data_IF_347952618360
#
_entry.id   IF_347952618360
#
_cell.length_a   1.000
_cell.length_b   1.000
_cell.length_c   1.000
_cell.angle_alpha   90.00
_cell.angle_beta   90.00
_cell.angle_gamma   90.00
#
_symmetry.space_group_name_H-M   'P 1'
#
loop_
_entity.id
_entity.type
_entity.pdbx_description
1 polymer ?
#
# COMPACT_ATOMS: atom_id res chain seq x y z
N UNK A 1 -3.48 7.82 13.21
CA UNK A 1 -3.61 7.00 14.43
C UNK A 1 -4.37 5.81 14.17
N UNK A 2 -5.34 5.82 13.58
CA UNK A 2 -6.14 4.38 13.08
C UNK A 2 -5.57 3.66 12.06
N UNK A 3 -5.27 4.44 11.04
CA UNK A 3 -4.93 3.75 10.02
C UNK A 3 -3.09 2.65 10.27
N UNK A 4 -2.72 3.48 11.49
CA UNK A 4 -1.15 2.13 11.32
C UNK A 4 -1.57 1.14 12.35
N UNK A 5 -2.49 1.17 13.27
CA UNK A 5 -3.12 0.17 13.68
C UNK A 5 -4.11 -0.47 13.25
N UNK A 6 -4.70 -0.30 12.14
CA UNK A 6 -5.04 -1.03 11.16
C UNK A 6 -4.24 -2.22 10.65
N UNK A 7 -2.59 -1.26 10.19
CA UNK A 7 -1.95 -1.83 9.46
C UNK A 7 -1.13 -2.97 10.10
N UNK A 8 -1.17 -2.42 11.55
CA UNK A 8 0.14 -3.11 12.88
C UNK A 8 -1.06 -4.89 12.68
N UNK A 9 -2.19 -4.75 12.79
CA UNK A 9 -3.29 -5.72 12.90
C UNK A 9 -3.20 -7.02 11.25
N UNK A 10 -3.43 -5.68 10.14
CA UNK A 10 -3.20 -6.79 9.11
C UNK A 10 -1.99 -7.08 9.25
N UNK A 11 -0.80 -6.76 9.41
CA UNK A 11 0.53 -7.58 9.50
C UNK A 11 0.42 -8.45 10.12
N UNK A 12 -0.26 -9.42 10.88
CA UNK A 12 -0.21 -10.23 11.44
C UNK A 12 -0.43 -11.83 10.30
N UNK A 13 -0.70 -11.14 9.44
CA UNK A 13 -1.70 -12.33 8.23
C UNK A 13 -0.54 -12.41 7.11
N UNK A 14 0.49 -13.68 6.89
CA UNK A 14 1.75 -13.58 6.11
C UNK A 14 1.45 -13.60 4.76
N UNK A 15 0.05 -14.31 4.93
CA UNK A 15 -0.81 -14.36 3.09
C UNK A 15 -1.59 -12.91 2.64
N UNK A 16 -1.73 -12.15 3.53
CA UNK A 16 -2.12 -10.65 3.41
C UNK A 16 -1.24 -9.89 3.26
N UNK A 17 -1.42 -8.85 1.74
CA UNK A 17 -0.78 -7.45 1.77
C UNK A 17 -2.34 -6.28 1.30
N UNK A 18 -1.60 -5.06 1.60
CA UNK A 18 -2.80 -4.33 1.54
C UNK A 18 -2.16 -3.02 0.60
N UNK A 19 -2.78 -3.14 -0.82
CA UNK A 19 -2.13 -2.29 -1.89
C UNK A 19 -3.74 -1.28 -2.14
N UNK A 20 -3.01 -0.63 -3.08
CA UNK A 20 -3.87 0.13 -3.76
C UNK A 20 -4.40 1.27 -3.18
N UNK A 21 -5.75 2.00 -3.75
CA UNK A 21 -6.35 3.20 -3.54
C UNK A 21 -7.43 2.91 -1.60
N UNK A 22 -7.66 2.08 -1.93
CA UNK A 22 -8.68 1.71 -0.67
C UNK A 22 -8.02 0.71 0.31
N UNK A 23 -6.96 0.04 0.16
CA UNK A 23 -6.35 -0.92 1.00
C UNK A 23 -5.78 0.24 1.68
N UNK A 24 -4.92 0.81 1.03
CA UNK A 24 -3.91 1.81 1.84
C UNK A 24 -4.47 3.44 2.75
N UNK A 25 -5.84 3.54 2.22
CA UNK A 25 -6.49 4.99 2.16
C UNK A 25 -5.92 6.19 1.77
N UNK A 26 -5.49 5.76 0.60
CA UNK A 26 -4.66 7.03 0.11
C UNK A 26 -5.25 7.16 -1.31
N UNK A 27 -5.31 8.77 -1.93
CA UNK A 27 -5.55 8.98 -3.43
C UNK A 27 -3.89 8.58 -4.20
N UNK A 28 -4.44 7.47 -5.26
CA UNK A 28 -3.12 6.61 -6.07
C UNK A 28 -3.53 7.47 -7.52
N UNK A 29 -2.50 7.63 -8.50
CA UNK A 29 -3.26 7.06 -10.05
C UNK A 29 -2.99 5.78 -10.31
N UNK A 30 -3.55 5.11 -12.01
CA UNK A 30 -3.51 4.14 -11.84
C UNK A 30 -2.08 3.61 -12.16
N UNK A 31 -1.19 4.02 -12.76
CA UNK A 31 -0.07 4.04 -12.85
C UNK A 31 0.48 3.18 -11.39
N UNK A 32 0.73 3.95 -10.35
CA UNK A 32 0.95 3.89 -9.01
C UNK A 32 0.42 2.44 -8.71
N UNK A 33 -0.86 2.32 -8.75
CA UNK A 33 -2.04 1.47 -8.04
C UNK A 33 -1.55 0.07 -9.41
N UNK A 34 -1.77 0.68 -10.43
CA UNK A 34 -0.36 -0.99 -10.92
C UNK A 34 0.63 -1.36 -10.90
N UNK A 35 1.73 -0.58 -10.52
CA UNK A 35 3.24 -0.79 -9.63
C UNK A 35 2.92 -1.49 -8.49
N UNK A 36 2.21 -1.08 -7.68
CA UNK A 36 1.59 -1.25 -6.06
C UNK A 36 1.23 -2.88 -6.27
N UNK A 37 0.48 -3.33 -7.42
CA UNK A 37 -0.26 -4.86 -7.34
C UNK A 37 0.97 -4.94 -8.09
N UNK A 38 1.85 -5.19 -9.07
CA UNK A 38 2.82 -5.38 -9.17
C UNK A 38 3.59 -6.28 -7.93
N UNK A 39 3.97 -4.90 -7.37
CA UNK A 39 5.11 -5.57 -5.74
C UNK A 39 4.31 -6.34 -4.57
N UNK A 40 2.96 -6.21 -4.65
CA UNK A 40 1.89 -7.30 -3.39
C UNK A 40 1.92 -8.70 -3.86
N UNK A 41 2.41 -8.56 -5.24
CA UNK A 41 2.49 -9.93 -6.50
C UNK A 41 3.73 -10.82 -6.04
N UNK A 42 4.75 -9.86 -5.63
CA UNK A 42 6.27 -10.33 -5.98
C UNK A 42 6.69 -10.91 -4.58
N UNK A 43 5.79 -10.06 -3.26
CA UNK A 43 6.03 -10.11 -1.69
C UNK A 43 5.26 -11.93 -1.80
N UNK A 44 4.02 -11.57 -2.05
CA UNK A 44 3.19 -12.95 -1.99
C UNK A 44 4.03 -14.77 -2.72
N UNK A 45 4.34 -13.95 -4.31
CA UNK A 45 4.89 -15.17 -4.56
C UNK A 45 6.29 -15.31 -4.90
N UNK A 46 6.75 -14.96 -4.46
CA UNK A 46 8.51 -14.56 -4.81
C UNK A 46 9.15 -14.27 -3.28
N UNK A 47 8.71 -15.12 -2.61
CA UNK A 47 9.67 -14.89 -1.35
C UNK A 47 10.02 -13.77 -0.63
N UNK A 48 8.88 -13.22 -0.64
CA UNK A 48 8.85 -11.68 -0.41
C UNK A 48 10.14 -10.57 -0.77
N UNK A 49 10.31 -11.13 -1.82
CA UNK A 49 11.28 -9.96 -2.53
C UNK A 49 11.10 -8.40 -2.36
N UNK A 50 9.78 -7.88 -1.91
CA UNK A 50 9.39 -6.89 -1.53
C UNK A 50 8.74 -6.80 -0.12
N UNK A 51 8.55 -6.18 0.95
CA UNK A 51 8.43 -5.70 2.14
C UNK A 51 6.74 -5.38 1.65
N UNK A 52 5.72 -5.90 2.59
CA UNK A 52 4.49 -5.11 3.00
C UNK A 52 4.81 -3.78 2.86
N UNK A 53 5.85 -2.99 4.05
CA UNK A 53 5.96 -1.82 4.00
C UNK A 53 6.12 -1.13 2.70
N UNK A 54 6.80 -1.69 1.94
CA UNK A 54 7.37 -1.04 0.58
C UNK A 54 5.80 -0.81 -0.43
N UNK A 55 5.26 -1.80 -0.62
CA UNK A 55 4.28 -1.83 -1.13
C UNK A 55 2.96 -0.82 -0.69
N UNK A 56 2.95 -0.24 0.75
CA UNK A 56 2.56 0.66 0.97
C UNK A 56 2.87 1.93 1.10
N UNK A 57 4.06 2.38 0.97
CA UNK A 57 5.00 3.00 1.13
C UNK A 57 4.91 3.64 -0.36
N UNK A 58 5.10 3.19 -0.78
CA UNK A 58 4.67 3.54 -2.82
C UNK A 58 4.03 4.61 -3.17
N UNK A 59 4.54 6.10 -3.79
CA UNK A 59 3.95 6.99 -4.10
C UNK A 59 3.68 7.44 -5.68
N UNK A 60 2.88 8.09 -5.91
CA UNK A 60 2.94 8.68 -7.35
C UNK A 60 3.96 9.73 -7.42
N UNK A 61 4.29 9.73 -8.74
CA UNK A 61 5.65 10.95 -9.28
C UNK A 61 5.22 12.28 -8.60
N UNK A 62 6.26 13.03 -8.07
CA UNK A 62 6.36 14.43 -7.40
C UNK A 62 5.73 15.58 -7.56
N UNK A 63 4.73 15.51 -8.64
CA UNK A 63 4.21 16.47 -9.33
C UNK A 63 2.36 16.70 -8.46
N UNK A 64 2.43 15.51 -7.78
CA UNK A 64 0.92 15.28 -7.44
C UNK A 64 0.86 15.41 -5.86
N UNK A 65 -0.18 15.84 -5.48
CA UNK A 65 -0.96 16.03 -3.92
C UNK A 65 -1.50 14.75 -3.56
N UNK A 66 -0.52 13.89 -3.14
CA UNK A 66 -1.23 13.08 -2.37
C UNK A 66 -1.92 13.61 -1.30
N UNK A 67 -3.58 13.87 -1.80
CA UNK A 67 -4.45 13.96 -0.42
C UNK A 67 -4.65 13.14 0.38
N UNK A 68 -4.01 12.78 1.58
CA UNK A 68 -4.28 12.03 2.75
C UNK A 68 -5.70 12.37 3.22
N UNK A 69 -6.26 11.08 2.81
CA UNK A 69 -8.20 11.56 2.71
C UNK A 69 -8.25 11.79 4.47
N UNK A 70 -9.14 13.06 4.16
CA UNK A 70 -8.85 13.84 5.95
C UNK A 70 -10.08 13.09 6.24
N UNK A 71 -9.80 12.36 7.19
CA UNK A 71 -10.88 12.20 8.58
C UNK A 71 -10.80 13.16 9.48
N UNK A 72 -12.53 13.46 9.33
CA UNK A 72 -12.86 14.74 10.75
C UNK A 72 -13.25 13.20 11.51
#
# INVERSE_FOLDING_TARGET
MHRQKLFDFLDCYENLITCGRQGTFRYFFMDTAMEMGIAAEQNLMLDNLWKKEDVRLMRSEKELIEATSVTA
#
